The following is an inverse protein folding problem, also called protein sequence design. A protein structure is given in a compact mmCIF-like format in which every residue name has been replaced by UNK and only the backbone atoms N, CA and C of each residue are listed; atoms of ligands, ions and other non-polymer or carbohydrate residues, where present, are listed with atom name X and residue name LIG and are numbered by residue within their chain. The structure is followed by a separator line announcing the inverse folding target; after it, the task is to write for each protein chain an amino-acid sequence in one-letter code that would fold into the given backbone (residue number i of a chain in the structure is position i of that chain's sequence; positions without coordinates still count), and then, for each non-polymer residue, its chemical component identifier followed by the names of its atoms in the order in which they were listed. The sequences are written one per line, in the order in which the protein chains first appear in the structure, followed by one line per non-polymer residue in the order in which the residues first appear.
data_IF_528856856038
#
_entry.id   IF_528856856038
#
_cell.length_a   1.000
_cell.length_b   1.000
_cell.length_c   1.000
_cell.angle_alpha   90.00
_cell.angle_beta   90.00
_cell.angle_gamma   90.00
#
_symmetry.space_group_name_H-M   'P 1'
#
loop_
_entity.id
_entity.type
_entity.pdbx_description
1 polymer ?
#
# COMPACT_ATOMS: atom_id res chain seq x y z
N UNK A 1 -22.17 -5.97 12.00
CA UNK A 1 -21.04 -5.02 11.76
C UNK A 1 -21.39 -3.96 11.40
N UNK A 2 -21.57 -2.83 11.62
CA UNK A 2 -21.52 -1.77 10.54
C UNK A 2 -20.68 -1.13 10.32
N UNK A 3 -20.04 -1.47 8.82
CA UNK A 3 -18.72 -1.01 8.77
C UNK A 3 -19.10 0.23 7.77
N UNK A 4 -18.19 1.13 7.25
CA UNK A 4 -18.08 2.24 6.90
C UNK A 4 -16.80 2.55 5.96
N UNK A 5 -16.41 2.46 4.88
CA UNK A 5 -15.87 3.02 3.69
C UNK A 5 -16.07 4.81 3.77
N UNK A 6 -15.50 5.79 4.81
CA UNK A 6 -14.78 7.00 4.60
C UNK A 6 -14.01 7.16 3.15
N UNK A 7 -14.51 8.09 2.91
CA UNK A 7 -13.38 8.70 1.59
C UNK A 7 -13.07 10.05 1.92
N UNK A 8 -11.85 10.62 1.41
CA UNK A 8 -12.22 12.28 1.29
C UNK A 8 -12.61 12.48 -0.12
N UNK A 9 -14.27 13.46 -0.10
CA UNK A 9 -14.83 13.90 -0.99
C UNK A 9 -14.13 14.88 -1.69
N UNK A 10 -13.40 14.82 -2.84
CA UNK A 10 -12.28 16.28 -3.61
C UNK A 10 -13.55 16.64 -4.78
N UNK A 11 -14.52 16.40 -4.80
CA UNK A 11 -15.35 16.46 -5.97
C UNK A 11 -15.59 15.67 -7.24
N UNK A 12 -14.52 14.56 -7.51
CA UNK A 12 -14.45 13.47 -8.37
C UNK A 12 -15.18 12.58 -8.18
N UNK A 13 -15.78 11.74 -9.29
CA UNK A 13 -16.64 10.39 -9.19
C UNK A 13 -15.71 9.86 -8.26
N UNK A 14 -16.45 9.07 -7.56
CA UNK A 14 -15.31 7.21 -7.03
C UNK A 14 -16.23 6.72 -7.44
N UNK A 15 -15.38 5.66 -8.63
CA UNK A 15 -16.25 4.56 -9.11
C UNK A 15 -15.96 3.38 -7.98
N UNK A 16 -16.98 2.71 -7.60
CA UNK A 16 -16.67 1.62 -6.35
C UNK A 16 -17.87 0.63 -7.31
N UNK A 17 -16.96 -0.95 -6.82
CA UNK A 17 -18.13 -2.04 -6.90
C UNK A 17 -19.32 -1.57 -6.04
N UNK A 18 -20.26 -2.56 -6.11
CA UNK A 18 -21.39 -2.81 -5.57
C UNK A 18 -20.67 -3.54 -4.44
N UNK A 19 -21.05 -2.74 -3.13
CA UNK A 19 -20.71 -3.16 -1.67
C UNK A 19 -21.78 -3.44 -0.77
N UNK A 20 -22.08 -4.80 -1.05
CA UNK A 20 -23.21 -5.49 -0.26
C UNK A 20 -23.80 -5.19 1.18
N UNK A 21 -22.44 -4.42 2.30
CA UNK A 21 -22.24 -4.97 3.67
C UNK A 21 -21.69 -3.71 3.75
N UNK A 22 -21.33 -2.88 3.21
CA UNK A 22 -20.06 -1.16 3.19
C UNK A 22 -21.20 0.01 3.01
N UNK A 23 -21.36 0.33 4.03
CA UNK A 23 -21.61 2.09 3.64
C UNK A 23 -20.64 2.85 3.11
N UNK A 24 -20.99 4.02 1.77
CA UNK A 24 -19.73 4.52 1.46
C UNK A 24 -20.58 5.84 2.37
N UNK A 25 -19.22 6.38 2.80
CA UNK A 25 -19.31 7.78 3.46
C UNK A 25 -18.25 9.19 3.22
N UNK A 26 -18.83 10.09 2.11
CA UNK A 26 -18.10 11.14 1.58
C UNK A 26 -17.62 11.87 2.72
N UNK A 27 -16.66 12.07 3.06
CA UNK A 27 -16.67 13.74 4.02
C UNK A 27 -15.75 14.79 3.75
N UNK A 28 -16.47 15.91 3.33
CA UNK A 28 -15.96 16.94 2.91
C UNK A 28 -14.49 17.14 3.72
N UNK A 29 -13.41 17.84 2.68
CA UNK A 29 -12.01 18.14 3.72
C UNK A 29 -11.14 18.52 2.61
N UNK A 30 -10.30 19.25 2.99
CA UNK A 30 -9.04 19.88 2.18
C UNK A 30 -8.09 18.82 2.89
N UNK A 31 -6.98 18.52 1.60
CA UNK A 31 -6.09 17.54 1.77
C UNK A 31 -5.61 17.15 2.83
N UNK A 32 -4.76 17.87 4.05
CA UNK A 32 -4.55 17.46 5.15
C UNK A 32 -5.30 17.61 6.28
N UNK A 33 -6.67 18.30 6.24
CA UNK A 33 -7.44 18.48 7.22
C UNK A 33 -8.38 17.06 7.84
N UNK A 34 -8.14 16.13 6.10
CA UNK A 34 -9.13 14.84 6.02
C UNK A 34 -8.46 13.54 7.34
N UNK A 35 -7.48 13.65 7.71
CA UNK A 35 -6.76 12.43 8.44
C UNK A 35 -6.34 13.31 9.84
N UNK A 36 -6.46 14.82 10.17
CA UNK A 36 -6.06 15.48 10.68
C UNK A 36 -7.04 15.42 11.92
N UNK A 37 -8.74 16.20 10.99
CA UNK A 37 -9.51 16.62 12.22
C UNK A 37 -10.76 16.23 11.51
N UNK A 38 -11.17 15.74 9.96
CA UNK A 38 -12.45 15.64 9.76
C UNK A 38 -12.93 14.34 10.19
N UNK A 39 -11.92 13.50 9.79
CA UNK A 39 -12.04 11.69 10.00
C UNK A 39 -11.83 11.83 11.24
N UNK A 40 -10.81 11.93 12.77
CA UNK A 40 -11.15 11.53 13.74
C UNK A 40 -11.95 12.53 14.19
N UNK A 41 -13.27 13.69 13.92
CA UNK A 41 -14.10 14.17 14.40
C UNK A 41 -15.48 13.11 14.31
N UNK A 42 -15.39 12.68 13.03
CA UNK A 42 -16.52 11.51 12.39
C UNK A 42 -16.36 10.00 12.87
N UNK A 43 -14.93 9.40 13.13
CA UNK A 43 -15.08 8.86 14.20
C UNK A 43 -15.35 8.45 15.91
N UNK A 44 -15.17 10.27 16.45
CA UNK A 44 -15.71 10.24 17.26
C UNK A 44 -16.72 10.09 17.43
N UNK A 45 -17.33 11.34 16.77
CA UNK A 45 -19.06 11.33 16.87
C UNK A 45 -20.18 10.30 16.85
N UNK A 46 -19.27 9.20 16.11
CA UNK A 46 -19.89 7.83 15.68
C UNK A 46 -19.16 6.56 16.53
N UNK A 47 -18.44 7.05 17.24
CA UNK A 47 -18.10 6.32 18.66
C UNK A 47 -17.39 5.06 17.68
N UNK A 48 -16.79 5.07 16.59
CA UNK A 48 -15.97 3.90 15.71
C UNK A 48 -14.74 3.80 16.26
N UNK A 49 -14.19 2.42 15.41
CA UNK A 49 -13.24 2.21 15.24
C UNK A 49 -12.60 2.35 13.65
N UNK A 50 -11.17 2.89 13.87
CA UNK A 50 -10.50 3.01 12.08
C UNK A 50 -9.71 1.75 12.04
N UNK A 51 -9.71 1.37 10.53
CA UNK A 51 -9.30 -0.04 10.05
C UNK A 51 -8.30 0.89 9.10
N UNK A 52 -6.85 1.33 8.79
CA UNK A 52 -6.25 2.06 7.81
C UNK A 52 -5.74 0.77 7.17
N UNK A 53 -5.68 0.72 6.28
CA UNK A 53 -5.24 -0.44 5.27
C UNK A 53 -4.22 0.50 4.30
N UNK A 54 -3.90 1.33 3.90
CA UNK A 54 -2.22 2.17 3.45
C UNK A 54 -2.09 3.17 4.58
N UNK A 55 -1.36 2.49 5.30
CA UNK A 55 -0.66 3.61 5.76
C UNK A 55 -0.75 5.08 5.86
N UNK A 56 -2.09 5.35 6.73
CA UNK A 56 -2.58 6.23 6.86
C UNK A 56 -2.15 7.24 8.24
N UNK A 57 -2.03 8.52 8.21
CA UNK A 57 -1.51 9.34 9.54
C UNK A 57 -3.04 9.51 10.11
N UNK A 58 -3.06 8.88 11.13
CA UNK A 58 -4.29 9.22 12.47
C UNK A 58 -3.99 9.27 13.37
N UNK A 59 -4.76 10.46 14.07
CA UNK A 59 -4.36 11.23 15.49
C UNK A 59 -5.48 10.52 16.65
N UNK A 60 -5.67 8.81 16.56
CA UNK A 60 -6.80 8.34 17.36
C UNK A 60 -6.55 7.18 17.81
N UNK A 61 -6.24 6.92 19.26
CA UNK A 61 -6.06 5.84 19.76
C UNK A 61 -6.95 4.39 19.55
N UNK A 62 -8.26 4.44 18.93
CA UNK A 62 -9.30 3.63 18.43
C UNK A 62 -8.76 3.35 16.93
N UNK A 63 -7.61 2.72 16.87
CA UNK A 63 -7.29 2.56 15.24
C UNK A 63 -6.11 1.27 15.35
N UNK A 64 -6.67 0.69 14.11
CA UNK A 64 -5.99 -0.34 13.62
C UNK A 64 -5.27 0.15 12.40
N UNK A 65 -3.66 0.21 12.34
CA UNK A 65 -2.90 0.46 10.85
C UNK A 65 -2.49 -0.70 10.72
N UNK A 66 -2.49 -0.93 9.08
CA UNK A 66 -1.65 -1.51 8.52
C UNK A 66 -0.12 -0.55 7.73
N UNK A 67 0.79 -1.40 8.34
CA UNK A 67 1.88 -0.33 7.40
C UNK A 67 3.01 -1.55 6.86
N UNK A 68 2.64 -1.40 5.29
CA UNK A 68 3.12 -2.20 4.19
C UNK A 68 4.67 -2.47 4.16
N UNK A 69 5.47 -1.03 4.19
CA UNK A 69 6.56 -1.05 4.73
C UNK A 69 7.47 0.23 4.86
N UNK A 70 8.40 0.29 5.50
CA UNK A 70 9.03 1.13 6.14
C UNK A 70 10.28 1.77 4.91
N UNK A 71 10.20 1.27 3.44
CA UNK A 71 11.61 1.61 2.82
C UNK A 71 11.82 3.59 2.02
N UNK A 72 11.32 4.49 2.75
CA UNK A 72 11.00 5.64 2.68
C UNK A 72 12.40 5.85 3.65
N UNK A 73 12.06 5.44 4.88
CA UNK A 73 13.21 5.62 6.26
C UNK A 73 14.48 5.00 5.81
N UNK A 74 14.71 3.74 5.14
CA UNK A 74 15.32 2.65 4.94
C UNK A 74 16.21 3.34 3.89
N UNK A 75 15.31 3.32 2.86
CA UNK A 75 16.11 3.69 1.36
C UNK A 75 16.30 4.91 1.46
N UNK A 76 17.57 5.93 0.99
CA UNK A 76 17.92 7.39 0.99
C UNK A 76 17.43 7.51 -0.39
N UNK A 77 16.76 7.08 -1.17
CA UNK A 77 16.22 7.40 -2.51
C UNK A 77 15.46 8.21 -3.17
N UNK A 78 14.60 9.08 -1.82
CA UNK A 78 13.27 9.50 -1.92
C UNK A 78 13.80 11.23 -1.62
N UNK A 79 13.29 11.98 -1.17
CA UNK A 79 13.65 13.31 -1.16
C UNK A 79 13.47 13.59 0.06
N UNK A 80 14.01 14.27 0.53
CA UNK A 80 14.40 14.51 2.26
C UNK A 80 13.25 15.16 2.63
N UNK A 81 12.20 15.77 2.18
CA UNK A 81 11.09 16.22 2.96
C UNK A 81 10.03 14.85 2.44
N UNK A 82 9.66 14.45 1.79
CA UNK A 82 8.97 12.85 2.13
C UNK A 82 9.51 12.03 2.68
N UNK A 83 10.20 11.52 3.34
CA UNK A 83 11.40 11.14 4.10
C UNK A 83 10.54 11.75 5.43
N UNK A 84 10.51 12.94 5.89
CA UNK A 84 10.60 13.62 7.11
C UNK A 84 8.89 13.50 7.43
N UNK A 85 8.41 13.68 6.10
CA UNK A 85 7.02 13.34 6.67
C UNK A 85 6.42 12.27 6.29
N UNK A 86 7.05 11.40 6.01
CA UNK A 86 7.01 9.81 6.12
C UNK A 86 6.80 9.04 7.57
N UNK A 87 7.96 9.49 8.19
CA UNK A 87 8.65 9.39 9.45
C UNK A 87 7.66 9.83 10.53
N UNK A 88 7.07 11.21 10.29
CA UNK A 88 6.28 11.94 11.07
C UNK A 88 5.37 10.77 11.16
N UNK A 89 4.45 10.82 9.96
CA UNK A 89 3.62 9.56 9.98
C UNK A 89 3.57 7.99 10.93
N UNK A 90 4.95 7.60 10.45
CA UNK A 90 5.64 6.54 11.29
C UNK A 90 5.34 6.97 12.66
N UNK A 91 5.56 7.73 13.50
CA UNK A 91 5.45 8.13 14.88
C UNK A 91 4.26 7.93 14.85
N UNK A 92 3.26 8.68 14.50
CA UNK A 92 1.84 9.22 14.28
C UNK A 92 1.67 7.61 14.36
N UNK A 93 1.82 6.63 14.17
CA UNK A 93 1.44 5.13 13.99
C UNK A 93 1.78 4.28 15.34
N UNK A 94 2.90 4.78 15.51
CA UNK A 94 3.69 4.22 17.05
C UNK A 94 2.68 4.86 17.84
N UNK A 95 2.34 5.96 17.91
CA UNK A 95 1.87 6.56 19.33
C UNK A 95 0.04 6.58 19.37
N UNK A 96 0.22 6.62 18.72
CA UNK A 96 -1.69 6.61 18.44
C UNK A 96 -2.68 5.47 18.30
N UNK A 97 -1.53 4.49 17.04
CA UNK A 97 -2.35 3.29 16.99
C UNK A 97 -2.52 2.16 18.04
N UNK A 98 -3.71 1.70 18.21
CA UNK A 98 -3.63 0.41 19.13
C UNK A 98 -2.97 -0.80 18.72
N UNK A 99 -2.77 -1.25 17.27
CA UNK A 99 -2.22 -2.09 16.83
C UNK A 99 -1.84 -1.65 15.30
N UNK A 100 -0.77 -2.29 15.09
CA UNK A 100 0.34 -1.83 13.88
C UNK A 100 0.16 -3.47 13.40
N UNK A 101 -0.13 -3.64 12.10
CA UNK A 101 -0.27 -4.88 10.85
C UNK A 101 1.05 -4.93 10.22
N UNK A 102 1.70 -5.33 9.69
CA UNK A 102 2.38 -5.31 8.07
C UNK A 102 2.38 -7.25 7.69
N UNK A 103 3.30 -7.11 6.64
CA UNK A 103 2.56 -7.79 5.56
C UNK A 103 3.89 -8.73 5.15
N UNK A 104 5.02 -8.76 6.25
CA UNK A 104 5.74 -10.00 7.27
C UNK A 104 6.16 -10.20 7.73
N UNK A 105 6.78 -11.22 8.44
CA UNK A 105 7.85 -11.01 9.80
C UNK A 105 9.04 -10.86 9.52
N UNK A 106 9.42 -10.58 7.72
CA UNK A 106 10.69 -9.25 8.20
C UNK A 106 10.25 -8.19 7.81
N UNK A 107 9.33 -7.54 7.78
CA UNK A 107 8.84 -5.77 7.91
C UNK A 107 8.64 -5.66 9.53
N UNK A 108 7.90 -6.75 9.97
CA UNK A 108 7.51 -6.72 11.20
C UNK A 108 8.83 -6.40 12.41
N UNK A 109 9.79 -7.63 12.09
CA UNK A 109 11.46 -6.81 12.78
C UNK A 109 11.85 -5.80 12.44
N UNK A 110 11.69 -5.04 11.00
CA UNK A 110 12.57 -4.36 10.64
C UNK A 110 11.32 -2.94 11.52
N UNK A 111 10.49 -2.79 11.21
CA UNK A 111 9.76 -1.72 11.61
C UNK A 111 9.92 -1.04 13.34
N UNK A 112 10.09 -3.02 14.04
CA UNK A 112 10.35 -2.82 15.26
C UNK A 112 11.64 -2.17 15.51
N UNK A 113 12.84 -2.70 15.05
CA UNK A 113 14.22 -1.93 14.97
C UNK A 113 14.05 -0.17 14.71
N UNK A 114 13.66 0.12 14.03
CA UNK A 114 13.63 1.44 12.95
C UNK A 114 12.58 2.30 13.97
N UNK A 115 11.30 2.13 14.34
CA UNK A 115 10.40 2.65 14.69
C UNK A 115 10.27 2.91 15.83
N UNK A 116 10.82 1.61 16.80
CA UNK A 116 10.82 1.44 18.17
C UNK A 116 9.26 1.15 18.96
N UNK A 117 8.57 0.26 17.96
CA UNK A 117 7.64 -0.33 18.39
C UNK A 117 7.72 -1.49 18.27
N UNK A 118 7.39 -2.20 20.03
CA UNK A 118 6.88 -3.14 20.75
C UNK A 118 6.62 -4.10 19.88
N UNK A 119 7.56 -5.63 19.73
CA UNK A 119 7.25 -6.54 18.73
C UNK A 119 5.73 -7.17 18.56
N UNK A 120 4.81 -7.18 20.22
CA UNK A 120 3.74 -7.60 20.34
C UNK A 120 2.86 -6.69 20.17
N UNK A 121 2.89 -5.77 19.69
CA UNK A 121 2.44 -4.90 18.73
C UNK A 121 1.81 -4.69 17.73
N UNK A 122 3.70 -5.57 17.09
CA UNK A 122 3.22 -5.43 15.33
C UNK A 122 2.16 -6.72 15.36
N UNK A 123 1.37 -7.19 14.61
CA UNK A 123 0.76 -8.14 13.84
C UNK A 123 1.21 -8.45 12.22
N UNK A 124 1.29 -9.61 11.86
CA UNK A 124 1.47 -9.98 10.92
C UNK A 124 0.22 -10.60 9.80
N UNK A 125 0.08 -9.47 8.86
CA UNK A 125 -0.98 -9.94 7.67
C UNK A 125 -0.38 -9.94 6.26
N UNK A 126 -0.89 -11.46 5.89
CA UNK A 126 -0.31 -11.53 4.38
C UNK A 126 -1.06 -10.51 3.49
N UNK A 127 -0.72 -10.43 2.26
CA UNK A 127 -1.25 -9.91 0.95
C UNK A 127 -2.18 -11.07 0.50
N UNK A 128 -3.34 -11.01 0.20
CA UNK A 128 -4.26 -11.80 0.01
C UNK A 128 -4.11 -12.12 -2.07
N UNK A 129 -4.08 -13.10 -2.20
CA UNK A 129 -3.75 -13.71 -3.62
C UNK A 129 -4.90 -14.25 -4.02
N UNK A 130 -5.82 -14.75 -3.04
CA UNK A 130 -6.72 -15.33 -3.65
C UNK A 130 -8.25 -14.85 -4.67
N UNK A 131 -7.90 -13.63 -4.79
CA UNK A 131 -8.54 -12.78 -5.60
C UNK A 131 -8.38 -13.44 -6.94
N UNK A 132 -6.70 -13.82 -7.03
CA UNK A 132 -6.16 -14.32 -8.40
C UNK A 132 -6.95 -15.25 -9.01
N UNK A 133 -7.51 -16.41 -8.38
CA UNK A 133 -7.84 -17.53 -8.60
C UNK A 133 -9.02 -17.48 -9.33
N UNK A 134 -9.95 -16.66 -9.53
CA UNK A 134 -10.69 -16.11 -10.42
C UNK A 134 -10.72 -15.35 -11.34
N UNK A 135 -9.39 -14.78 -11.61
CA UNK A 135 -8.78 -14.32 -13.04
C UNK A 135 -8.84 -14.98 -14.07
N UNK A 136 -9.68 -15.14 -15.22
CA UNK A 136 -9.67 -15.76 -16.38
C UNK A 136 -8.08 -14.70 -17.59
N UNK A 137 -7.14 -15.74 -17.87
CA UNK A 137 -5.91 -15.24 -18.20
C UNK A 137 -6.47 -14.55 -19.34
N UNK A 138 -5.95 -13.03 -19.46
CA UNK A 138 -6.34 -12.77 -20.96
C UNK A 138 -5.32 -12.97 -22.36
N UNK A 139 -5.51 -14.04 -23.03
CA UNK A 139 -4.24 -13.99 -24.24
C UNK A 139 -4.36 -13.39 -25.25
N UNK A 140 -4.76 -12.44 -25.37
CA UNK A 140 -4.69 -11.15 -26.29
C UNK A 140 -4.11 -10.31 -26.42
N UNK A 141 -3.01 -10.70 -24.95
CA UNK A 141 -1.98 -9.87 -24.82
C UNK A 141 -0.61 -10.03 -25.87
N UNK A 142 -0.74 -11.38 -26.31
CA UNK A 142 0.08 -12.08 -27.03
C UNK A 142 0.23 -11.34 -28.97
N UNK A 143 -1.04 -10.70 -29.24
CA UNK A 143 -1.59 -10.64 -30.18
C UNK A 143 -0.66 -8.59 -30.25
N UNK A 144 -0.15 -8.40 -29.25
CA UNK A 144 0.14 -7.38 -29.33
C UNK A 144 1.91 -7.14 -28.63
N UNK A 145 2.60 -8.53 -29.01
CA UNK A 145 4.09 -8.70 -28.52
C UNK A 145 3.73 -9.61 -29.25
N UNK A 146 4.71 -8.75 -30.48
CA UNK A 146 4.93 -9.90 -31.87
C UNK A 146 6.27 -10.32 -31.56
N UNK A 147 6.36 -11.81 -31.62
CA UNK A 147 7.45 -12.67 -31.43
C UNK A 147 7.87 -12.75 -30.38
N UNK A 148 6.42 -12.79 -29.71
CA UNK A 148 6.88 -13.64 -27.73
C UNK A 148 5.94 -14.75 -27.94
N UNK A 149 6.57 -15.81 -27.64
CA UNK A 149 5.47 -17.23 -27.50
C UNK A 149 5.30 -17.37 -26.10
N UNK A 150 4.00 -17.81 -25.93
CA UNK A 150 3.85 -18.08 -24.84
C UNK A 150 4.83 -19.35 -23.72
N UNK A 151 5.48 -18.95 -22.90
CA UNK A 151 6.18 -19.85 -21.95
C UNK A 151 7.46 -19.96 -22.60
N UNK A 152 7.87 -19.14 -23.30
CA UNK A 152 9.36 -18.71 -23.93
C UNK A 152 10.06 -17.40 -23.80
N UNK A 153 9.39 -16.83 -22.68
CA UNK A 153 10.29 -15.60 -22.12
C UNK A 153 10.51 -15.63 -20.94
N UNK A 154 11.50 -14.85 -20.35
CA UNK A 154 11.35 -13.97 -19.07
C UNK A 154 10.09 -13.01 -18.96
N UNK A 155 9.34 -12.72 -17.63
CA UNK A 155 8.55 -11.73 -17.47
C UNK A 155 9.45 -10.79 -16.08
N UNK A 156 9.74 -9.42 -16.10
CA UNK A 156 9.72 -9.15 -15.47
C UNK A 156 8.82 -7.65 -14.77
N UNK A 157 8.02 -7.67 -13.57
CA UNK A 157 6.68 -6.65 -13.46
C UNK A 157 7.73 -5.46 -12.69
N UNK A 158 7.66 -4.44 -12.76
CA UNK A 158 8.18 -3.48 -12.31
C UNK A 158 7.61 -2.12 -12.47
N UNK A 159 8.54 -0.73 -11.94
CA UNK A 159 8.84 0.31 -12.53
C UNK A 159 9.88 0.83 -12.90
N UNK A 160 9.91 2.09 -13.64
CA UNK A 160 11.78 3.06 -13.80
C UNK A 160 11.93 2.99 -12.54
N UNK A 161 11.32 3.21 -11.58
CA UNK A 161 11.82 3.27 -9.56
C UNK A 161 13.16 2.67 -9.94
N UNK A 162 14.19 3.98 -9.65
CA UNK A 162 15.63 3.39 -9.39
C UNK A 162 15.31 1.28 -7.81
N UNK A 163 14.64 1.95 -6.58
CA UNK A 163 15.00 0.44 -5.87
C UNK A 163 14.74 -0.87 -6.88
N UNK A 164 13.73 -0.62 -8.07
CA UNK A 164 13.44 -1.70 -8.48
C UNK A 164 14.40 -1.89 -9.45
N UNK A 165 15.12 -1.59 -9.98
CA UNK A 165 16.83 -1.84 -10.34
C UNK A 165 16.73 -2.55 -11.85
N UNK A 166 15.73 -2.23 -12.51
CA UNK A 166 15.66 -2.19 -14.08
C UNK A 166 16.57 -2.45 -15.19
N UNK A 167 17.65 -1.44 -14.55
CA UNK A 167 18.96 -1.49 -15.15
C UNK A 167 19.80 -3.27 -15.05
N UNK A 168 19.53 -3.49 -14.14
CA UNK A 168 20.02 -4.93 -13.99
C UNK A 168 19.40 -5.91 -15.04
N UNK A 169 18.07 -5.69 -15.22
CA UNK A 169 17.27 -6.83 -16.07
C UNK A 169 17.64 -5.95 -17.93
N UNK A 170 18.06 -5.15 -18.15
CA UNK A 170 18.29 -4.45 -19.33
C UNK A 170 19.85 -4.98 -19.10
N UNK A 171 20.67 -5.10 -18.66
CA UNK A 171 21.99 -5.49 -18.83
C UNK A 171 21.96 -6.99 -18.93
N UNK A 172 20.87 -7.88 -18.20
CA UNK A 172 21.28 -9.57 -18.64
C UNK A 172 20.03 -9.50 -19.89
N UNK A 173 19.34 -8.63 -20.15
CA UNK A 173 18.75 -9.09 -21.74
C UNK A 173 20.00 -8.88 -22.81
N UNK A 174 20.70 -7.70 -22.61
CA UNK A 174 21.62 -7.33 -23.73
C UNK A 174 22.49 -8.47 -23.35
N UNK A 175 23.18 -9.46 -22.49
CA UNK A 175 24.15 -10.27 -22.67
C UNK A 175 23.39 -11.79 -22.90
N UNK A 176 21.67 -11.82 -23.21
CA UNK A 176 21.23 -13.15 -23.54
C UNK A 176 20.63 -12.69 -24.85
N UNK A 177 20.86 -12.31 -26.06
CA UNK A 177 20.27 -11.79 -27.70
C UNK A 177 19.32 -12.75 -27.77
N UNK A 178 19.40 -14.22 -27.28
CA UNK A 178 18.71 -15.31 -28.00
C UNK A 178 17.92 -15.54 -27.09
N UNK A 179 17.86 -14.25 -26.32
CA UNK A 179 16.22 -15.02 -24.92
C UNK A 179 15.14 -13.74 -25.67
N UNK A 180 13.69 -14.15 -25.16
CA UNK A 180 12.81 -12.82 -24.90
C UNK A 180 12.89 -12.68 -23.41
N UNK A 181 12.69 -10.99 -23.43
CA UNK A 181 12.17 -10.62 -22.30
C UNK A 181 11.13 -9.42 -22.08
N UNK A 182 9.99 -9.37 -21.08
CA UNK A 182 8.74 -8.81 -21.25
C UNK A 182 8.62 -8.08 -20.19
N UNK A 183 8.45 -6.64 -20.19
CA UNK A 183 8.76 -5.78 -18.92
C UNK A 183 7.57 -5.00 -18.58
#
# INVERSE_FOLDING_TARGET
LDVRLCYRDDGRPLHLPELKNIKIVPLKAIKYSYNLVVLPRYLRKHHAFYVGLASDMLMTRRSVVVLHDIRPLVMKTDRAFFRFKFWFHCLSTKWFARRVFTVSDNQRHLISERLGIPLDKIGVTYNGWEHLQNVQPDMTVFDKLPGVKKKEYYYALGSLAGHKNFKWVREVAARNPDKTFVV
#
